data_IF_154001407719
#
_entry.id   IF_154001407719
#
_cell.length_a   1.000
_cell.length_b   1.000
_cell.length_c   1.000
_cell.angle_alpha   90.00
_cell.angle_beta   90.00
_cell.angle_gamma   90.00
#
_symmetry.space_group_name_H-M   'P 1'
#
loop_
_entity.id
_entity.type
_entity.pdbx_description
1 polymer ?
#
# COMPACT_ATOMS: atom_id res chain seq x y z
N UNK A 1 -0.33 0.24 23.50
CA UNK A 1 0.17 -0.27 22.29
C UNK A 1 1.77 0.18 23.12
N UNK A 2 2.76 -0.76 23.12
CA UNK A 2 3.73 -0.58 23.45
C UNK A 2 4.86 0.34 23.32
N UNK A 3 4.53 1.73 22.55
CA UNK A 3 5.49 2.88 22.15
C UNK A 3 4.81 4.00 22.97
N UNK A 4 3.09 3.96 23.90
CA UNK A 4 3.11 4.43 24.15
C UNK A 4 3.34 4.55 26.08
N UNK A 5 3.76 5.50 26.21
CA UNK A 5 4.38 5.23 28.25
C UNK A 5 3.56 5.95 29.18
N UNK A 6 3.40 5.93 30.25
CA UNK A 6 3.06 6.92 31.24
C UNK A 6 4.37 7.66 31.53
N UNK A 7 5.94 7.22 31.12
CA UNK A 7 7.07 8.17 31.60
C UNK A 7 7.45 9.32 30.45
N UNK A 8 6.60 9.23 29.67
CA UNK A 8 7.31 10.50 28.55
C UNK A 8 5.71 10.65 27.95
N UNK A 9 5.18 12.11 28.11
CA UNK A 9 3.55 12.51 27.44
C UNK A 9 2.59 12.23 28.38
N UNK A 10 1.73 12.47 27.49
CA UNK A 10 0.25 12.21 28.30
C UNK A 10 -0.09 10.54 28.69
N UNK A 11 0.71 9.75 28.19
CA UNK A 11 0.34 8.26 27.95
C UNK A 11 -1.14 7.95 26.86
N UNK A 12 -1.38 9.36 26.26
CA UNK A 12 -2.28 8.87 25.28
C UNK A 12 -2.52 9.95 23.65
N UNK A 13 -2.63 8.41 23.32
CA UNK A 13 -2.27 8.66 21.57
C UNK A 13 -3.00 8.57 20.77
N UNK A 14 -3.35 9.80 19.57
CA UNK A 14 -4.61 9.42 18.72
C UNK A 14 -4.02 8.33 17.71
N UNK A 15 -4.68 7.59 17.13
CA UNK A 15 -4.63 6.76 16.28
C UNK A 15 -5.76 6.61 14.96
N UNK A 16 -5.40 7.08 14.10
CA UNK A 16 -6.04 7.27 12.68
C UNK A 16 -5.18 6.05 11.58
N UNK A 17 -5.88 4.55 11.99
CA UNK A 17 -5.75 3.26 10.64
C UNK A 17 -5.78 3.78 9.57
N UNK A 18 -6.24 4.43 8.93
CA UNK A 18 -6.21 4.88 7.30
C UNK A 18 -5.24 6.10 6.83
N UNK A 19 -4.61 6.55 8.03
CA UNK A 19 -3.47 7.60 7.86
C UNK A 19 -2.17 7.45 8.26
N UNK A 20 -2.03 6.14 9.22
CA UNK A 20 -1.09 5.98 8.97
C UNK A 20 -0.27 4.03 9.18
N UNK A 21 1.03 3.81 8.82
CA UNK A 21 1.11 2.47 9.26
C UNK A 21 1.07 1.85 9.90
N UNK A 22 2.00 2.86 10.92
CA UNK A 22 1.97 2.29 12.74
C UNK A 22 0.24 2.16 12.80
N UNK A 23 -0.59 3.06 12.52
CA UNK A 23 -1.85 3.31 13.36
C UNK A 23 -2.27 2.62 12.89
N UNK A 24 -2.49 2.11 11.70
CA UNK A 24 -2.76 0.68 10.76
C UNK A 24 -2.56 -0.72 11.39
N UNK A 25 -1.11 -0.64 11.84
CA UNK A 25 -0.86 -1.72 12.68
C UNK A 25 -1.71 -1.73 14.24
N UNK A 26 -1.82 -0.75 14.55
CA UNK A 26 -2.43 -0.86 16.04
C UNK A 26 -3.62 -0.76 15.78
N UNK A 27 -4.90 -0.73 14.47
CA UNK A 27 -5.91 -0.80 14.07
C UNK A 27 -6.02 -2.25 13.85
N UNK A 28 -5.56 -3.08 13.19
CA UNK A 28 -5.63 -4.40 13.16
C UNK A 28 -5.47 -5.53 14.49
N UNK A 29 -4.56 -5.02 15.46
CA UNK A 29 -4.39 -5.79 16.33
C UNK A 29 -4.96 -5.25 17.31
N UNK A 30 -6.24 -4.25 17.82
CA UNK A 30 -6.89 -3.61 18.31
C UNK A 30 -8.53 -3.67 17.39
N UNK A 31 -8.51 -3.99 16.23
CA UNK A 31 -10.45 -4.25 15.66
C UNK A 31 -10.42 -3.33 15.63
N UNK A 32 -9.72 -2.14 15.57
CA UNK A 32 -10.26 -0.53 15.34
C UNK A 32 -11.13 -0.34 13.85
N UNK A 33 -11.83 0.35 13.79
CA UNK A 33 -12.68 0.93 12.50
C UNK A 33 -11.59 1.73 11.46
N UNK A 34 -11.68 1.05 10.36
CA UNK A 34 -11.21 1.39 9.10
C UNK A 34 -11.98 2.75 8.70
N UNK A 35 -11.40 3.50 8.68
CA UNK A 35 -12.69 4.66 8.15
C UNK A 35 -11.92 5.77 7.14
N UNK A 36 -11.86 5.77 5.99
CA UNK A 36 -11.42 7.05 5.19
C UNK A 36 -11.79 7.91 4.64
N UNK A 37 -11.72 9.18 4.93
CA UNK A 37 -12.32 10.61 5.14
C UNK A 37 -11.99 10.94 4.13
N UNK A 38 -10.64 10.50 2.87
CA UNK A 38 -10.16 11.83 2.57
C UNK A 38 -10.06 10.39 1.11
N UNK A 39 -10.61 11.19 0.35
CA UNK A 39 -11.11 10.41 -1.24
C UNK A 39 -9.24 10.11 -2.28
N UNK A 40 -9.65 9.65 -3.18
CA UNK A 40 -7.98 9.72 -3.89
C UNK A 40 -7.32 11.08 -4.48
N UNK A 41 -8.14 12.17 -4.75
CA UNK A 41 -7.27 13.47 -4.64
C UNK A 41 -7.02 14.35 -3.84
N UNK A 42 -6.86 13.54 -2.64
CA UNK A 42 -6.89 14.20 -1.30
C UNK A 42 -7.83 15.35 -0.62
N UNK A 43 -9.28 15.29 -1.20
CA UNK A 43 -10.62 16.11 -0.98
C UNK A 43 -11.11 15.06 0.17
N UNK A 44 -11.61 16.10 1.00
CA UNK A 44 -12.43 15.39 2.11
C UNK A 44 -13.61 14.75 1.59
N UNK A 45 -14.21 13.82 2.05
CA UNK A 45 -14.84 12.79 1.68
C UNK A 45 -16.45 13.57 2.21
N UNK A 46 -17.30 12.78 1.83
CA UNK A 46 -19.06 13.27 1.15
C UNK A 46 -19.59 13.54 2.25
N UNK A 47 -19.16 12.47 3.59
CA UNK A 47 -19.30 12.15 5.08
C UNK A 47 -19.19 13.83 6.39
N UNK A 48 -17.88 13.94 5.66
CA UNK A 48 -17.41 15.26 6.42
C UNK A 48 -17.95 16.55 6.57
N UNK A 49 -18.31 17.72 7.42
CA UNK A 49 -18.01 18.72 7.18
C UNK A 49 -17.73 19.39 6.29
N UNK A 50 -16.21 18.93 5.83
CA UNK A 50 -15.54 20.43 5.47
C UNK A 50 -15.82 19.54 3.50
N UNK A 51 -16.57 18.36 3.11
CA UNK A 51 -16.55 18.08 1.94
C UNK A 51 -16.51 18.85 0.93
N UNK A 52 -15.28 17.81 0.03
CA UNK A 52 -14.99 18.41 -1.22
C UNK A 52 -14.04 19.63 -1.37
N UNK A 53 -13.39 19.57 -0.02
CA UNK A 53 -11.89 20.76 0.38
C UNK A 53 -10.81 19.66 0.50
N UNK A 54 -9.63 20.35 -0.14
CA UNK A 54 -8.42 19.32 -0.28
C UNK A 54 -7.86 19.40 1.29
N UNK A 55 -7.41 18.35 1.68
CA UNK A 55 -7.53 18.05 3.17
C UNK A 55 -6.19 19.25 4.20
N UNK A 56 -5.28 19.80 3.47
CA UNK A 56 -4.51 20.94 3.67
C UNK A 56 -5.35 21.94 4.12
N UNK A 57 -6.29 21.93 3.20
CA UNK A 57 -6.85 23.54 3.05
C UNK A 57 -8.09 23.31 4.35
N UNK A 58 -8.59 21.73 4.22
CA UNK A 58 -9.70 21.95 5.66
C UNK A 58 -8.83 22.23 6.74
N UNK A 59 -7.61 21.85 7.09
CA UNK A 59 -6.95 22.25 8.52
C UNK A 59 -7.23 23.56 9.12
N UNK A 60 -7.54 24.37 8.67
CA UNK A 60 -7.59 25.58 9.43
C UNK A 60 -9.03 26.20 9.58
N UNK A 61 -9.87 25.29 8.78
CA UNK A 61 -11.07 25.14 8.89
C UNK A 61 -11.78 24.40 10.20
N UNK A 62 -11.38 23.23 10.12
CA UNK A 62 -11.33 22.33 11.52
C UNK A 62 -10.95 22.76 12.64
N UNK A 63 -9.74 23.61 12.64
CA UNK A 63 -9.18 24.40 13.89
C UNK A 63 -10.71 25.41 14.27
N UNK A 64 -11.16 26.60 13.03
CA UNK A 64 -12.24 27.37 13.45
C UNK A 64 -13.54 26.66 13.74
N UNK A 65 -13.70 25.24 13.42
CA UNK A 65 -14.90 24.63 14.15
C UNK A 65 -14.93 24.34 15.26
N UNK A 66 -13.61 23.79 15.65
CA UNK A 66 -13.36 23.70 17.54
C UNK A 66 -13.25 24.61 18.05
N UNK A 67 -13.09 25.60 17.82
CA UNK A 67 -12.74 26.86 18.63
C UNK A 67 -14.34 27.50 18.36
N UNK A 68 -14.89 27.28 17.76
CA UNK A 68 -16.02 27.86 17.82
C UNK A 68 -17.22 26.84 18.97
N UNK A 69 -16.98 25.84 19.09
CA UNK A 69 -17.25 24.75 19.61
C UNK A 69 -16.52 24.58 21.21
N UNK A 70 -15.89 25.36 21.00
CA UNK A 70 -14.97 25.42 22.39
C UNK A 70 -14.36 24.17 22.75
N UNK A 71 -13.88 23.57 21.99
CA UNK A 71 -13.12 22.19 21.98
C UNK A 71 -11.57 22.39 21.46
N UNK A 72 -11.47 23.49 20.96
CA UNK A 72 -9.99 23.82 21.01
C UNK A 72 -8.68 24.02 22.04
N UNK A 73 -8.03 23.15 22.78
CA UNK A 73 -7.25 23.56 23.66
C UNK A 73 -5.68 24.34 23.05
N UNK A 74 -5.71 24.16 22.14
CA UNK A 74 -4.15 24.79 21.59
C UNK A 74 -4.00 24.02 20.10
N UNK A 75 -3.24 25.02 19.63
CA UNK A 75 -3.32 24.75 18.56
C UNK A 75 -1.69 25.51 17.72
N UNK A 76 -0.36 25.59 18.56
CA UNK A 76 0.51 25.50 18.41
C UNK A 76 1.11 25.57 17.19
N UNK A 77 2.07 26.40 16.59
CA UNK A 77 2.57 26.40 14.99
C UNK A 77 3.80 25.58 15.23
N UNK A 78 3.89 24.37 14.69
CA UNK A 78 5.50 23.60 14.78
C UNK A 78 5.95 23.34 13.66
N UNK A 79 7.27 23.72 13.86
CA UNK A 79 8.06 23.53 11.95
C UNK A 79 8.97 22.26 12.16
N UNK A 80 8.46 21.45 11.08
CA UNK A 80 9.06 19.94 11.24
C UNK A 80 9.10 19.32 9.73
N UNK A 81 10.28 18.68 9.44
CA UNK A 81 10.35 18.01 8.05
C UNK A 81 8.95 17.53 7.71
N UNK A 82 8.79 17.66 5.87
CA UNK A 82 6.88 16.78 5.93
C UNK A 82 7.84 16.62 4.32
N UNK A 83 7.71 15.45 4.25
CA UNK A 83 7.72 14.69 3.06
C UNK A 83 7.05 15.48 1.26
N UNK A 84 7.47 15.25 0.61
CA UNK A 84 7.12 16.03 -0.55
C UNK A 84 7.54 15.36 -1.95
N UNK A 85 6.73 15.31 -3.21
CA UNK A 85 6.74 14.85 -4.09
C UNK A 85 8.03 14.84 -4.82
N UNK A 86 9.08 14.48 -5.18
CA UNK A 86 10.37 14.45 -5.72
C UNK A 86 10.10 15.42 -7.24
N UNK A 87 8.82 15.16 -7.56
CA UNK A 87 8.39 15.58 -9.31
C UNK A 87 7.95 17.20 -8.93
N UNK A 88 6.72 17.29 -8.39
CA UNK A 88 6.07 18.36 -8.32
C UNK A 88 6.06 18.98 -7.19
N UNK A 89 7.30 18.84 -6.27
CA UNK A 89 6.90 19.35 -4.93
C UNK A 89 5.83 19.38 -4.06
N UNK A 90 4.58 18.79 -4.63
CA UNK A 90 3.54 18.34 -3.58
C UNK A 90 3.56 18.14 -2.41
N UNK A 91 2.81 18.33 -0.95
CA UNK A 91 2.88 17.75 -0.01
C UNK A 91 2.47 16.26 0.03
N UNK A 92 2.86 15.45 0.40
CA UNK A 92 2.30 14.19 0.61
C UNK A 92 1.84 14.17 1.34
N UNK A 93 0.63 12.83 1.77
CA UNK A 93 -0.89 12.36 2.04
C UNK A 93 -0.28 10.91 2.34
N UNK A 94 -0.53 10.28 3.92
CA UNK A 94 -0.78 8.94 3.73
C UNK A 94 -2.24 8.54 3.18
N UNK A 95 -2.66 7.56 2.27
CA UNK A 95 -3.52 7.11 1.90
C UNK A 95 -3.46 5.71 1.68
N UNK A 96 -4.80 5.01 2.28
CA UNK A 96 -4.09 3.59 2.32
C UNK A 96 -5.31 2.97 0.30
N UNK A 97 -4.29 2.32 -0.16
CA UNK A 97 -4.90 1.35 -1.25
C UNK A 97 -4.56 0.13 -1.46
N UNK A 98 -5.77 -0.60 -1.49
CA UNK A 98 -5.34 -1.73 -2.59
C UNK A 98 -4.22 -2.14 -3.05
N UNK A 99 -3.32 -2.74 -2.74
CA UNK A 99 -2.35 -3.37 -3.49
C UNK A 99 -1.98 -4.80 -3.54
N UNK A 100 -0.84 -5.24 -4.58
CA UNK A 100 -0.73 -6.51 -4.70
C UNK A 100 0.76 -6.58 -4.19
N UNK A 101 1.18 -7.78 -3.02
CA UNK A 101 2.25 -7.70 -2.58
C UNK A 101 3.17 -9.00 -2.54
N UNK A 102 4.23 -9.39 -2.89
CA UNK A 102 4.66 -10.97 -2.72
C UNK A 102 5.45 -10.79 -1.42
N UNK A 103 4.73 -12.00 -0.95
CA UNK A 103 5.11 -11.89 0.82
C UNK A 103 5.99 -12.74 1.20
N UNK A 104 7.48 -11.55 1.31
CA UNK A 104 8.52 -11.90 1.42
C UNK A 104 8.63 -11.94 2.85
N UNK A 105 8.24 -11.78 3.75
CA UNK A 105 8.31 -12.67 5.09
C UNK A 105 7.98 -13.84 5.16
N UNK A 106 7.07 -14.30 4.59
CA UNK A 106 6.91 -16.10 4.44
C UNK A 106 8.44 -16.73 4.15
N UNK A 107 9.17 -15.68 3.31
CA UNK A 107 10.44 -16.85 2.40
C UNK A 107 12.07 -16.45 3.74
N UNK A 108 11.30 -15.25 4.52
CA UNK A 108 12.88 -14.25 4.96
C UNK A 108 13.53 -15.33 6.35
N UNK A 109 13.47 -16.54 6.73
CA UNK A 109 14.24 -17.20 7.28
C UNK A 109 15.43 -17.77 6.39
N UNK A 110 14.55 -18.35 5.25
CA UNK A 110 15.53 -19.12 4.18
C UNK A 110 16.03 -18.05 3.53
N UNK A 111 16.19 -16.96 3.76
CA UNK A 111 16.81 -15.70 3.05
C UNK A 111 18.15 -15.28 3.94
N UNK A 112 17.74 -15.30 5.34
CA UNK A 112 18.81 -15.58 6.04
C UNK A 112 19.71 -16.52 5.91
N UNK A 113 18.83 -17.88 6.23
CA UNK A 113 19.61 -18.80 6.27
C UNK A 113 20.81 -19.16 5.09
N UNK A 114 20.26 -18.87 3.88
CA UNK A 114 21.34 -18.80 2.63
C UNK A 114 22.18 -17.96 2.39
N UNK A 115 22.02 -16.28 2.74
CA UNK A 115 22.60 -15.54 3.10
C UNK A 115 23.72 -16.05 3.95
N UNK A 116 23.41 -16.28 4.94
CA UNK A 116 24.50 -17.12 6.20
C UNK A 116 25.57 -18.14 5.39
N UNK A 117 25.62 -18.97 4.30
CA UNK A 117 26.01 -19.47 3.28
C UNK A 117 26.82 -19.35 2.33
N UNK A 118 26.96 -17.54 2.12
CA UNK A 118 27.79 -16.77 1.04
C UNK A 118 28.86 -16.45 1.63
N UNK A 119 30.08 -16.73 0.99
CA UNK A 119 31.16 -16.39 1.22
C UNK A 119 31.59 -14.35 0.71
N UNK A 120 31.02 -13.52 1.33
CA UNK A 120 31.17 -12.48 1.85
C UNK A 120 32.43 -11.27 1.56
N UNK A 121 33.00 -10.81 0.53
CA UNK A 121 33.97 -10.11 0.46
C UNK A 121 33.69 -8.25 0.70
N UNK A 122 34.14 -7.78 1.77
CA UNK A 122 34.50 -8.21 2.95
C UNK A 122 33.11 -8.66 3.87
N UNK A 123 33.23 -9.48 4.44
CA UNK A 123 32.40 -10.58 5.26
C UNK A 123 31.24 -9.42 6.08
N UNK A 124 31.79 -8.08 6.06
CA UNK A 124 30.68 -7.01 6.72
C UNK A 124 29.28 -6.99 6.30
N UNK A 125 29.87 -7.31 4.80
CA UNK A 125 28.47 -6.82 3.97
C UNK A 125 26.93 -7.99 4.04
N UNK A 126 27.81 -9.11 4.74
CA UNK A 126 26.44 -9.97 4.74
C UNK A 126 26.19 -9.63 6.70
N UNK A 127 26.67 -9.15 7.12
CA UNK A 127 26.35 -9.43 8.51
C UNK A 127 26.00 -8.53 8.82
N UNK A 128 26.08 -7.24 8.16
CA UNK A 128 25.73 -5.44 8.62
C UNK A 128 24.90 -5.81 7.55
N UNK A 129 25.16 -4.54 6.18
CA UNK A 129 23.51 -4.11 5.45
C UNK A 129 22.99 -5.23 5.26
N UNK A 130 23.27 -5.78 4.29
CA UNK A 130 22.58 -6.82 3.43
C UNK A 130 21.51 -7.88 4.81
N UNK A 131 22.46 -8.60 5.61
CA UNK A 131 22.02 -9.09 7.13
C UNK A 131 20.67 -8.41 7.16
N UNK A 132 21.32 -6.96 7.96
CA UNK A 132 20.21 -6.10 8.62
C UNK A 132 18.72 -5.93 7.94
N UNK A 133 19.11 -5.83 6.82
CA UNK A 133 18.08 -6.22 5.80
C UNK A 133 17.27 -6.91 5.19
N UNK A 134 17.53 -8.24 5.16
CA UNK A 134 16.98 -9.57 5.31
C UNK A 134 16.21 -9.30 7.02
N UNK A 135 17.31 -9.24 7.81
CA UNK A 135 15.95 -8.98 8.95
C UNK A 135 14.61 -8.13 8.96
N UNK A 136 14.95 -6.97 8.61
CA UNK A 136 13.55 -6.42 8.56
C UNK A 136 13.05 -6.11 7.46
N UNK A 137 13.12 -7.44 6.65
CA UNK A 137 12.58 -7.61 5.38
C UNK A 137 10.78 -7.09 5.26
N UNK A 138 10.55 -6.64 4.27
CA UNK A 138 8.89 -6.15 4.57
C UNK A 138 8.39 -7.00 3.19
N UNK A 139 7.44 -7.58 3.32
CA UNK A 139 6.24 -7.71 1.80
C UNK A 139 6.41 -6.95 1.04
N UNK A 140 7.01 -7.05 -0.09
CA UNK A 140 7.29 -6.30 -1.23
C UNK A 140 6.05 -5.69 -2.21
N UNK A 141 5.52 -4.45 -1.96
CA UNK A 141 4.57 -4.01 -2.56
C UNK A 141 4.95 -3.69 -4.64
N UNK A 142 3.63 -4.72 -4.98
CA UNK A 142 4.51 -4.61 -6.89
C UNK A 142 3.41 -3.38 -7.29
N UNK A 143 2.46 -3.25 -6.85
CA UNK A 143 1.32 -2.14 -7.41
C UNK A 143 2.32 -1.24 -7.69
N UNK A 144 1.70 -0.93 -8.60
CA UNK A 144 2.26 0.96 -9.69
C UNK A 144 1.35 1.33 -10.01
N UNK A 145 0.74 3.13 -9.56
CA UNK A 145 -0.34 3.78 -9.79
C UNK A 145 -0.01 4.54 -11.17
N UNK A 146 1.53 4.37 -10.95
CA UNK A 146 1.98 5.12 -12.58
C UNK A 146 1.65 4.12 -13.99
N UNK A 147 1.12 4.42 -14.72
CA UNK A 147 0.80 3.69 -15.98
C UNK A 147 2.56 3.03 -17.22
N UNK A 148 2.56 1.94 -17.04
CA UNK A 148 4.06 1.58 -17.98
C UNK A 148 3.51 0.78 -19.17
N UNK A 149 2.18 0.31 -19.00
CA UNK A 149 1.39 -0.95 -19.88
C UNK A 149 1.90 -2.73 -19.48
N UNK A 150 2.61 -2.08 -18.93
CA UNK A 150 2.74 -4.02 -18.18
C UNK A 150 2.10 -4.22 -16.82
N UNK A 151 0.90 -5.01 -16.96
CA UNK A 151 -0.12 -5.80 -16.13
C UNK A 151 0.70 -6.86 -15.25
N UNK A 152 0.12 -6.78 -14.19
CA UNK A 152 0.66 -8.40 -13.08
C UNK A 152 -0.36 -9.55 -14.35
N UNK A 153 0.32 -10.43 -14.32
CA UNK A 153 -0.42 -11.76 -14.97
C UNK A 153 -1.02 -12.50 -14.08
N UNK A 154 -1.95 -12.21 -14.03
CA UNK A 154 -3.40 -12.33 -12.96
C UNK A 154 -4.60 -12.13 -13.19
N UNK A 155 -5.25 -13.04 -14.07
CA UNK A 155 -6.44 -12.93 -14.32
C UNK A 155 -7.37 -13.46 -12.97
N UNK A 156 -8.58 -12.56 -13.00
CA UNK A 156 -9.40 -12.41 -11.81
C UNK A 156 -10.96 -12.16 -12.32
N UNK A 157 -11.50 -13.32 -11.83
CA UNK A 157 -12.89 -13.74 -12.72
C UNK A 157 -13.93 -13.07 -11.41
N UNK A 158 -15.29 -13.51 -12.13
CA UNK A 158 -16.74 -12.37 -10.98
C UNK A 158 -16.36 -13.45 -9.80
N UNK A 159 -16.10 -14.59 -9.57
CA UNK A 159 -16.44 -15.35 -8.85
C UNK A 159 -16.01 -15.42 -7.22
N UNK A 160 -14.57 -14.51 -8.00
CA UNK A 160 -13.39 -14.15 -7.12
C UNK A 160 -12.01 -14.69 -7.26
N UNK A 161 -12.55 -15.96 -8.30
CA UNK A 161 -11.06 -16.72 -8.34
C UNK A 161 -10.00 -15.81 -8.78
N UNK A 162 -8.85 -16.51 -8.55
CA UNK A 162 -7.68 -16.00 -9.12
C UNK A 162 -6.35 -17.07 -9.30
N UNK A 163 -6.47 -16.23 -11.19
CA UNK A 163 -5.35 -17.58 -11.99
C UNK A 163 -4.07 -16.34 -12.53
N UNK A 164 -2.79 -17.46 -11.92
CA UNK A 164 -1.40 -16.43 -12.09
C UNK A 164 -0.95 -17.16 -13.50
N UNK A 165 -1.15 -16.64 -14.59
CA UNK A 165 0.02 -17.16 -15.75
C UNK A 165 1.64 -16.99 -15.90
N UNK A 166 2.14 -18.15 -15.55
CA UNK A 166 3.33 -18.12 -16.10
C UNK A 166 3.97 -18.35 -16.99
N UNK A 167 3.17 -17.93 -18.14
CA UNK A 167 4.10 -18.10 -19.83
C UNK A 167 3.28 -18.01 -20.94
N UNK A 168 3.70 -17.57 -21.93
CA UNK A 168 2.55 -17.62 -23.20
C UNK A 168 2.04 -18.41 -23.33
N UNK A 169 2.77 -20.10 -23.46
CA UNK A 169 2.32 -21.26 -23.62
C UNK A 169 0.95 -21.62 -23.50
N UNK A 170 0.98 -21.43 -21.71
CA UNK A 170 0.11 -21.52 -20.77
C UNK A 170 -0.98 -20.44 -21.07
N UNK A 171 -0.94 -19.35 -21.50
CA UNK A 171 -1.80 -18.55 -21.49
C UNK A 171 -2.44 -18.87 -22.68
N UNK A 172 -1.83 -19.57 -24.07
CA UNK A 172 -2.42 -19.80 -25.27
C UNK A 172 -3.38 -21.23 -24.85
N UNK A 173 -2.87 -22.04 -24.00
CA UNK A 173 -3.07 -22.98 -23.76
C UNK A 173 -4.31 -22.83 -23.07
N UNK A 174 -5.09 -22.11 -21.91
CA UNK A 174 -6.36 -21.73 -21.06
C UNK A 174 -6.92 -20.39 -21.70
N UNK A 175 -6.44 -19.91 -22.72
CA UNK A 175 -7.19 -18.62 -23.87
C UNK A 175 -7.92 -19.00 -24.94
N UNK A 176 -9.20 -19.22 -25.22
CA UNK A 176 -9.55 -18.84 -26.87
C UNK A 176 -9.31 -18.23 -27.71
N UNK A 177 -8.61 -16.47 -26.82
CA UNK A 177 -8.64 -15.82 -27.80
C UNK A 177 -7.40 -15.54 -28.00
N UNK A 178 -6.45 -15.96 -27.81
CA UNK A 178 -5.15 -15.44 -27.55
C UNK A 178 -4.29 -15.47 -28.86
N UNK A 179 -3.83 -14.42 -29.23
CA UNK A 179 -3.24 -14.38 -30.30
C UNK A 179 -1.87 -14.59 -30.56
N UNK A 180 -1.59 -15.49 -31.59
CA UNK A 180 -0.05 -15.98 -31.89
C UNK A 180 1.03 -15.00 -31.32
N UNK A 181 0.89 -13.92 -31.67
CA UNK A 181 2.41 -12.64 -31.25
C UNK A 181 1.91 -11.66 -30.77
N UNK A 182 1.05 -12.34 -29.82
CA UNK A 182 0.24 -11.55 -28.30
C UNK A 182 1.84 -10.96 -28.01
N UNK A 183 1.10 -9.46 -27.45
CA UNK A 183 2.25 -8.62 -26.64
C UNK A 183 1.61 -8.33 -25.87
N UNK A 184 2.43 -8.28 -24.69
CA UNK A 184 2.03 -8.02 -23.29
C UNK A 184 1.75 -7.29 -22.42
N UNK A 185 1.58 -6.06 -23.41
CA UNK A 185 1.47 -4.31 -22.94
C UNK A 185 0.07 -3.78 -23.18
N UNK A 186 -0.44 -3.33 -22.23
CA UNK A 186 -2.24 -2.85 -22.76
C UNK A 186 -1.66 -2.04 -23.71
N UNK A 187 -2.62 -1.26 -24.69
CA UNK A 187 -4.14 -2.64 -24.58
C UNK A 187 -4.45 -3.66 -25.10
N UNK A 188 -3.60 -4.41 -25.40
CA UNK A 188 -3.33 -6.02 -26.39
C UNK A 188 -3.70 -6.83 -25.66
N UNK A 189 -3.06 -6.82 -24.47
CA UNK A 189 -3.42 -8.22 -22.98
C UNK A 189 -4.73 -7.92 -22.92
N UNK A 190 -5.76 -6.64 -22.68
CA UNK A 190 -6.64 -6.30 -21.64
C UNK A 190 -8.19 -7.29 -22.53
N UNK A 191 -7.66 -7.61 -23.83
CA UNK A 191 -8.86 -8.25 -24.10
C UNK A 191 -8.88 -9.90 -24.65
N UNK A 192 -7.88 -10.59 -23.76
CA UNK A 192 -7.17 -12.17 -23.69
C UNK A 192 -7.89 -12.45 -22.50
N UNK A 193 -8.93 -13.15 -22.49
CA UNK A 193 -9.77 -14.27 -21.36
C UNK A 193 -8.92 -14.90 -20.94
N UNK A 194 -9.25 -15.96 -20.35
CA UNK A 194 -8.73 -17.99 -19.63
C UNK A 194 -10.54 -18.00 -19.81
N UNK A 195 -10.10 -19.52 -19.17
CA UNK A 195 -11.30 -20.27 -18.83
C UNK A 195 -11.30 -20.39 -17.54
N UNK A 196 -12.37 -20.00 -16.82
CA UNK A 196 -12.48 -20.36 -15.11
C UNK A 196 -12.81 -21.52 -15.02
N UNK A 197 -11.82 -22.52 -14.07
CA UNK A 197 -12.27 -24.03 -13.74
C UNK A 197 -13.92 -23.66 -12.72
N UNK A 198 -13.98 -23.00 -12.20
CA UNK A 198 -15.37 -22.27 -11.36
C UNK A 198 -16.81 -21.98 -11.95
N UNK A 199 -16.48 -21.11 -13.16
CA UNK A 199 -17.48 -20.47 -14.01
C UNK A 199 -17.25 -20.80 -15.17
N UNK A 200 -16.43 -21.16 -15.79
CA UNK A 200 -16.30 -21.83 -17.56
C UNK A 200 -15.91 -19.86 -18.69
N UNK A 201 -15.67 -19.13 -17.89
CA UNK A 201 -15.39 -17.87 -18.20
C UNK A 201 -14.70 -16.76 -17.42
N UNK A 202 -13.63 -16.63 -17.75
CA UNK A 202 -12.74 -15.58 -16.77
C UNK A 202 -12.26 -14.26 -17.75
N UNK A 203 -12.52 -12.75 -17.03
CA UNK A 203 -12.22 -11.63 -17.77
C UNK A 203 -10.84 -11.13 -16.95
N UNK A 204 -9.90 -10.69 -17.38
CA UNK A 204 -8.67 -10.29 -16.97
C UNK A 204 -9.37 -8.80 -15.75
#
# INVERSE_FOLDING_TARGET
DNYVTLTDGTGVVHIAPAFGEDDANVGRNYELPFVQLVDEKGDMAAETPFAGVFVKKADPMVLKDLDERGLLFDAPKFEHSYPHCWRCDTPLIYYARESWFIKMTAVKDDLIANNNTINWIPESIGKGRFGDWLENVQDWGISRNRYWGTPLNIWECECGHMHSIGSIAELKEMSDNCPDDIELHRPYIDDVTITCPELSLIHI
#
